data_IF_271230603361
#
_entry.id   IF_271230603361
#
_cell.length_a   1.000
_cell.length_b   1.000
_cell.length_c   1.000
_cell.angle_alpha   90.00
_cell.angle_beta   90.00
_cell.angle_gamma   90.00
#
_symmetry.space_group_name_H-M   'P 1'
#
loop_
_entity.id
_entity.type
_entity.pdbx_description
1 polymer ?
#
# COMPACT_ATOMS: atom_id res chain seq x y z
N UNK A 1 -84.75 -32.66 -24.26
CA UNK A 1 -84.03 -31.36 -24.98
C UNK A 1 -83.61 -30.68 -24.02
N UNK A 2 -82.47 -31.21 -23.40
CA UNK A 2 -81.69 -30.15 -21.90
C UNK A 2 -80.35 -29.59 -22.45
N UNK A 3 -80.36 -28.67 -22.90
CA UNK A 3 -79.33 -27.51 -23.09
C UNK A 3 -78.10 -27.33 -21.82
N UNK A 4 -76.91 -28.22 -22.24
CA UNK A 4 -75.74 -27.90 -20.86
C UNK A 4 -75.31 -26.58 -21.18
N UNK A 5 -75.05 -25.85 -20.20
CA UNK A 5 -73.77 -24.46 -20.48
C UNK A 5 -72.85 -24.86 -19.76
N UNK A 6 -71.48 -24.38 -20.77
CA UNK A 6 -70.27 -24.73 -20.02
C UNK A 6 -69.95 -23.22 -19.77
N UNK A 7 -69.28 -23.38 -18.39
CA UNK A 7 -68.69 -21.90 -18.33
C UNK A 7 -67.17 -22.00 -18.24
N UNK A 8 -66.61 -21.06 -18.97
CA UNK A 8 -65.07 -21.09 -18.63
C UNK A 8 -64.35 -20.36 -17.82
N UNK A 9 -64.07 -20.98 -17.24
CA UNK A 9 -63.18 -19.78 -15.98
C UNK A 9 -61.92 -19.66 -16.69
N UNK A 10 -61.46 -18.34 -16.53
CA UNK A 10 -60.12 -17.74 -17.15
C UNK A 10 -59.81 -17.73 -16.13
N UNK A 11 -58.56 -18.26 -15.97
CA UNK A 11 -56.93 -18.32 -14.85
C UNK A 11 -56.47 -16.69 -15.66
N UNK A 12 -56.63 -15.51 -15.08
CA UNK A 12 -55.64 -14.92 -15.01
C UNK A 12 -54.32 -15.12 -14.16
N UNK A 13 -53.45 -15.39 -14.78
CA UNK A 13 -51.79 -15.34 -14.30
C UNK A 13 -51.25 -13.85 -14.63
N UNK A 14 -51.25 -13.57 -13.46
CA UNK A 14 -50.31 -11.57 -13.46
C UNK A 14 -48.86 -12.61 -12.61
N UNK A 15 -47.78 -12.76 -13.86
CA UNK A 15 -47.25 -12.00 -13.49
C UNK A 15 -46.28 -11.23 -13.03
N UNK A 16 -45.84 -11.01 -11.86
CA UNK A 16 -45.64 -10.15 -10.79
C UNK A 16 -43.56 -9.90 -11.34
N UNK A 17 -43.36 -9.30 -11.90
CA UNK A 17 -41.44 -8.97 -12.42
C UNK A 17 -41.39 -8.16 -11.37
N UNK A 18 -41.07 -9.25 -10.09
CA UNK A 18 -39.87 -8.59 -9.15
C UNK A 18 -38.75 -7.97 -9.59
N UNK A 19 -38.76 -7.24 -9.94
CA UNK A 19 -37.03 -6.42 -10.43
C UNK A 19 -36.41 -6.63 -8.85
N UNK A 20 -35.60 -7.26 -8.69
CA UNK A 20 -34.80 -7.38 -7.28
C UNK A 20 -33.43 -6.37 -8.12
N UNK A 21 -33.62 -5.05 -8.05
CA UNK A 21 -32.78 -4.03 -7.69
C UNK A 21 -31.69 -4.30 -6.64
N UNK A 22 -30.44 -5.25 -6.85
CA UNK A 22 -29.58 -5.13 -5.84
C UNK A 22 -28.46 -4.25 -6.11
N UNK A 23 -28.84 -3.24 -5.78
CA UNK A 23 -27.86 -1.85 -5.88
C UNK A 23 -27.56 -2.60 -4.68
N UNK A 24 -25.92 -2.41 -4.85
CA UNK A 24 -25.19 -2.40 -3.56
C UNK A 24 -25.06 -0.88 -3.53
N UNK A 25 -25.57 -0.67 -2.42
CA UNK A 25 -24.96 0.66 -1.77
C UNK A 25 -23.48 0.97 -1.39
N UNK A 26 -22.77 1.52 -2.34
CA UNK A 26 -21.50 1.79 -1.71
C UNK A 26 -21.60 2.25 -0.88
N UNK A 27 -20.93 1.81 0.56
CA UNK A 27 -20.63 2.21 1.91
C UNK A 27 -20.18 3.48 1.73
N UNK A 28 -20.86 4.45 2.55
CA UNK A 28 -20.80 5.86 2.34
C UNK A 28 -18.86 6.33 2.49
N UNK A 29 -18.21 6.55 2.21
CA UNK A 29 -17.03 7.51 2.80
C UNK A 29 -17.02 8.20 4.70
N UNK A 30 -16.50 6.99 5.67
CA UNK A 30 -16.94 7.73 6.70
C UNK A 30 -15.83 9.28 6.63
N UNK A 31 -16.14 10.27 7.74
CA UNK A 31 -15.74 11.50 7.68
C UNK A 31 -15.29 12.13 9.53
N UNK A 32 -14.31 12.60 9.24
CA UNK A 32 -14.35 12.86 10.71
C UNK A 32 -14.97 14.36 10.97
N UNK A 33 -14.41 14.90 11.84
CA UNK A 33 -15.69 16.14 12.59
C UNK A 33 -15.58 17.57 11.52
N UNK A 34 -13.89 17.55 11.24
CA UNK A 34 -13.95 18.42 9.69
C UNK A 34 -14.02 18.06 8.76
N UNK A 35 -14.94 16.83 8.41
CA UNK A 35 -15.11 17.19 7.22
C UNK A 35 -14.50 15.87 5.90
N UNK A 36 -13.42 15.89 6.60
CA UNK A 36 -12.31 15.13 5.83
C UNK A 36 -12.67 13.21 5.72
N UNK A 37 -11.79 12.76 5.27
CA UNK A 37 -12.29 10.99 4.92
C UNK A 37 -11.48 10.98 6.21
N UNK A 38 -12.23 9.84 6.75
CA UNK A 38 -11.32 8.97 8.11
C UNK A 38 -11.03 7.92 7.67
N UNK A 39 -9.43 8.29 7.90
CA UNK A 39 -8.41 7.10 7.28
C UNK A 39 -8.43 6.70 8.61
N UNK A 40 -8.51 6.73 9.35
CA UNK A 40 -8.16 6.00 10.99
C UNK A 40 -8.12 4.40 11.06
N UNK A 41 -7.55 4.15 11.62
CA UNK A 41 -7.78 2.57 11.38
C UNK A 41 -6.96 1.67 11.04
N UNK A 42 -6.69 0.06 11.18
CA UNK A 42 -5.29 -0.48 10.56
C UNK A 42 -5.74 -1.31 9.26
N UNK A 43 -4.75 -1.03 8.63
CA UNK A 43 -4.69 -1.73 7.45
C UNK A 43 -3.76 -2.32 6.90
N UNK A 44 -3.95 -2.86 5.72
CA UNK A 44 -3.00 -3.90 5.10
C UNK A 44 -2.94 -4.02 3.90
N UNK A 45 -2.05 -4.40 3.33
CA UNK A 45 -2.16 -5.28 1.56
C UNK A 45 -2.40 -6.35 1.45
N UNK A 46 -2.91 -6.82 0.42
CA UNK A 46 -3.04 -8.13 -0.03
C UNK A 46 -2.60 -8.95 -1.17
N UNK A 47 -1.45 -8.43 -1.27
CA UNK A 47 -0.58 -8.86 -2.90
C UNK A 47 0.51 -9.35 -2.26
N UNK A 48 1.81 -9.50 -3.30
CA UNK A 48 2.95 -9.76 -3.40
C UNK A 48 4.00 -8.90 -3.35
N UNK A 49 3.48 -7.83 -3.66
CA UNK A 49 4.59 -6.65 -3.70
C UNK A 49 5.73 -6.13 -2.58
N UNK A 50 5.60 -6.34 -1.91
CA UNK A 50 7.06 -6.80 -1.03
C UNK A 50 8.34 -7.91 -1.72
N UNK A 51 7.93 -8.71 -2.19
CA UNK A 51 8.68 -9.75 -2.74
C UNK A 51 8.78 -8.68 -4.51
N UNK A 52 8.00 -8.47 -4.90
CA UNK A 52 8.76 -7.94 -6.45
C UNK A 52 7.56 -7.00 -7.08
N UNK A 53 7.55 -5.98 -7.10
CA UNK A 53 6.66 -4.66 -7.67
C UNK A 53 6.20 -4.86 -8.97
N UNK A 54 6.92 -5.34 -9.70
CA UNK A 54 6.54 -6.01 -11.37
C UNK A 54 5.64 -7.79 -11.20
N UNK A 55 5.32 -7.62 -12.19
CA UNK A 55 4.69 -9.65 -12.12
C UNK A 55 5.89 -10.40 -12.21
N UNK A 56 5.81 -11.65 -11.66
CA UNK A 56 6.67 -12.54 -11.14
C UNK A 56 5.74 -14.16 -10.79
N UNK A 57 6.51 -14.59 -11.31
CA UNK A 57 6.84 -16.65 -10.75
C UNK A 57 6.88 -16.60 -9.39
N UNK A 58 6.42 -18.06 -9.16
CA UNK A 58 6.65 -18.29 -7.61
C UNK A 58 8.31 -18.98 -8.07
N UNK A 59 9.23 -18.93 -7.27
CA UNK A 59 10.63 -19.56 -6.62
C UNK A 59 10.59 -19.63 -5.72
N UNK A 60 11.93 -20.64 -4.89
CA UNK A 60 12.01 -20.74 -3.58
C UNK A 60 12.29 -19.50 -2.70
N UNK A 61 11.00 -19.81 -1.90
CA UNK A 61 11.23 -18.43 -0.66
C UNK A 61 10.85 -17.11 -1.49
N UNK A 62 9.87 -17.28 -2.58
CA UNK A 62 8.91 -16.02 -2.94
C UNK A 62 7.84 -16.66 -3.47
N UNK A 63 6.68 -16.40 -3.24
CA UNK A 63 5.46 -16.58 -3.70
C UNK A 63 5.38 -15.78 -5.28
N UNK A 64 4.74 -16.33 -6.08
CA UNK A 64 4.27 -15.68 -7.36
C UNK A 64 3.27 -15.06 -7.42
N UNK A 65 3.16 -13.60 -8.33
CA UNK A 65 2.23 -13.15 -7.98
C UNK A 65 2.19 -11.73 -9.43
N UNK A 66 0.98 -10.93 -8.89
CA UNK A 66 0.53 -10.03 -10.13
C UNK A 66 1.74 -8.24 -9.48
N UNK A 67 2.54 -7.66 -9.98
CA UNK A 67 2.59 -6.64 -9.99
C UNK A 67 2.01 -5.40 -9.81
N UNK A 68 2.39 -4.14 -9.06
CA UNK A 68 1.70 -3.41 -8.91
C UNK A 68 1.88 -2.12 -9.48
N UNK A 69 3.00 -1.93 -10.75
CA UNK A 69 3.41 -1.03 -11.92
C UNK A 69 2.39 -1.56 -12.66
N UNK A 70 2.40 0.24 -12.86
CA UNK A 70 1.56 0.40 -13.95
C UNK A 70 1.86 0.07 -15.26
N UNK A 71 1.49 -1.01 -15.76
CA UNK A 71 1.90 -1.59 -17.05
C UNK A 71 3.11 -2.87 -17.44
N UNK A 72 3.22 -2.57 -15.83
CA UNK A 72 4.53 -4.02 -15.39
C UNK A 72 5.64 -3.73 -15.71
N UNK A 73 5.88 -1.90 -16.21
CA UNK A 73 7.71 -1.34 -16.24
C UNK A 73 7.62 -0.61 -15.88
N UNK A 74 9.07 -0.74 -15.38
CA UNK A 74 10.15 0.34 -14.29
C UNK A 74 10.89 0.68 -15.75
N UNK A 75 10.83 2.29 -15.61
CA UNK A 75 12.05 2.58 -16.75
C UNK A 75 13.32 2.77 -16.61
N UNK A 76 13.76 1.81 -15.82
CA UNK A 76 15.55 2.32 -15.45
C UNK A 76 16.71 2.72 -16.94
N UNK A 77 17.05 3.57 -16.17
CA UNK A 77 18.58 4.59 -16.96
C UNK A 77 19.37 2.52 -17.25
N UNK A 78 20.14 2.75 -18.30
CA UNK A 78 20.67 1.57 -18.63
C UNK A 78 21.74 1.17 -17.63
N UNK A 79 22.63 2.08 -17.04
CA UNK A 79 23.23 1.45 -15.64
C UNK A 79 22.78 0.90 -14.19
N UNK A 80 21.23 1.54 -14.17
CA UNK A 80 20.34 1.44 -13.23
C UNK A 80 20.06 -0.02 -13.66
N UNK A 81 20.02 -0.77 -14.06
CA UNK A 81 19.21 -1.84 -14.97
C UNK A 81 20.34 -2.87 -14.57
N UNK A 82 21.44 -2.45 -14.79
CA UNK A 82 22.63 -3.30 -14.18
C UNK A 82 22.42 -3.71 -12.57
N UNK A 83 22.40 -2.70 -11.97
CA UNK A 83 22.46 -1.89 -10.14
C UNK A 83 21.01 -3.42 -9.67
N UNK A 84 20.46 -3.09 -10.43
CA UNK A 84 18.71 -3.85 -10.35
C UNK A 84 19.63 -5.06 -10.00
N UNK A 85 19.85 -5.71 -11.14
CA UNK A 85 20.27 -6.90 -11.31
C UNK A 85 21.39 -7.76 -10.47
N UNK A 86 22.46 -6.47 -10.13
CA UNK A 86 23.35 -7.27 -8.98
C UNK A 86 22.76 -7.30 -7.42
N UNK A 87 21.95 -6.18 -7.45
CA UNK A 87 20.97 -6.25 -5.92
C UNK A 87 19.93 -7.45 -5.75
N UNK A 88 19.50 -8.13 -6.91
CA UNK A 88 18.56 -9.18 -7.19
C UNK A 88 19.46 -10.58 -6.66
N UNK A 89 21.02 -10.64 -7.06
CA UNK A 89 21.55 -11.71 -7.18
C UNK A 89 22.14 -11.33 -6.21
N UNK A 90 22.12 -10.71 -5.21
CA UNK A 90 22.36 -10.87 -3.96
C UNK A 90 21.73 -10.12 -2.49
N UNK A 91 20.47 -10.26 -2.93
CA UNK A 91 19.25 -9.81 -1.96
C UNK A 91 19.10 -10.63 -0.49
N UNK A 92 19.24 -11.73 -0.75
CA UNK A 92 19.38 -12.43 0.63
C UNK A 92 20.21 -11.82 1.69
N UNK A 93 21.52 -10.88 1.40
CA UNK A 93 22.54 -10.67 2.69
C UNK A 93 22.70 -8.81 1.89
N UNK A 94 22.10 -8.01 1.09
CA UNK A 94 22.30 -6.78 0.54
C UNK A 94 20.95 -5.97 0.90
N UNK A 95 19.75 -6.57 0.63
CA UNK A 95 18.67 -5.91 1.24
C UNK A 95 18.44 -5.69 2.72
N UNK A 96 17.99 -4.13 2.38
CA UNK A 96 18.60 -3.70 4.05
C UNK A 96 17.01 -3.93 4.96
N UNK A 97 16.34 -4.82 4.53
CA UNK A 97 15.35 -5.28 5.69
C UNK A 97 16.06 -6.63 5.96
N UNK A 98 17.16 -7.55 5.34
CA UNK A 98 17.71 -8.21 6.67
C UNK A 98 18.66 -7.88 7.27
N UNK A 99 19.05 -6.35 7.32
CA UNK A 99 19.62 -5.61 8.16
C UNK A 99 18.76 -4.89 9.38
N UNK A 100 17.57 -5.72 9.47
CA UNK A 100 16.36 -5.02 10.31
C UNK A 100 16.35 -3.31 9.99
N UNK A 101 16.70 -2.29 8.31
CA UNK A 101 16.69 -1.01 8.60
C UNK A 101 15.21 -0.32 8.06
N UNK A 102 14.89 0.47 8.54
CA UNK A 102 13.45 0.92 8.36
C UNK A 102 13.34 0.84 6.50
N UNK A 103 12.01 0.61 5.99
CA UNK A 103 11.82 0.06 4.88
C UNK A 103 11.70 1.18 3.51
N UNK A 104 11.93 2.30 4.33
CA UNK A 104 11.62 4.14 3.48
C UNK A 104 9.81 3.72 2.73
N UNK A 105 9.72 4.74 2.06
CA UNK A 105 8.61 5.03 1.50
C UNK A 105 8.71 4.71 -0.23
N UNK A 106 7.97 4.00 -1.29
CA UNK A 106 6.16 3.26 -0.51
C UNK A 106 6.29 2.43 0.26
N UNK A 107 7.95 1.38 -0.18
CA UNK A 107 8.15 0.44 0.46
C UNK A 107 7.40 -0.48 1.41
N UNK A 108 7.03 0.71 2.62
CA UNK A 108 6.36 0.63 4.30
C UNK A 108 5.24 -0.29 4.02
N UNK A 109 4.61 0.86 2.87
CA UNK A 109 3.31 0.51 2.46
C UNK A 109 2.40 -0.95 2.45
N UNK A 110 3.40 -1.74 1.72
CA UNK A 110 3.14 -2.94 0.80
C UNK A 110 3.97 -4.04 1.58
N UNK A 111 4.41 -3.86 2.75
CA UNK A 111 5.42 -4.92 3.26
C UNK A 111 3.83 -5.61 3.99
N UNK A 112 4.39 -6.99 4.01
CA UNK A 112 3.36 -8.08 4.26
C UNK A 112 3.00 -7.94 6.15
N UNK A 113 2.76 -6.74 6.53
CA UNK A 113 2.60 -6.16 7.46
C UNK A 113 1.13 -5.12 7.65
N UNK A 114 0.66 -4.93 8.96
CA UNK A 114 -0.38 -4.38 8.89
C UNK A 114 0.08 -3.22 9.67
N UNK A 115 -0.30 -1.66 9.29
CA UNK A 115 -0.18 -0.45 10.16
C UNK A 115 -0.93 0.58 10.07
N UNK A 116 -1.16 1.46 11.23
CA UNK A 116 -2.31 1.91 11.80
C UNK A 116 -2.25 3.66 11.38
N UNK A 117 -3.35 3.75 10.70
CA UNK A 117 -3.22 5.45 10.43
C UNK A 117 -4.09 5.98 11.80
N UNK A 118 -3.79 6.83 12.27
CA UNK A 118 -3.99 8.03 13.85
C UNK A 118 -4.17 9.24 12.83
N UNK A 119 -4.95 9.86 12.74
CA UNK A 119 -5.51 11.38 11.82
C UNK A 119 -5.54 12.16 13.02
N UNK A 120 -5.67 13.31 12.58
CA UNK A 120 -5.76 14.53 13.41
C UNK A 120 -5.86 16.06 12.33
N UNK A 121 -7.03 16.55 12.11
CA UNK A 121 -6.86 17.94 11.37
C UNK A 121 -5.44 18.30 10.89
N UNK A 122 -4.32 18.39 11.30
CA UNK A 122 -3.25 18.96 10.84
C UNK A 122 -1.92 17.72 11.05
N UNK A 123 -2.06 16.79 11.42
CA UNK A 123 -1.44 15.61 11.13
C UNK A 123 -1.94 14.30 10.81
N UNK A 124 -0.73 13.62 10.25
CA UNK A 124 -1.35 12.27 10.16
C UNK A 124 -0.30 11.12 10.47
N UNK A 125 -0.07 10.63 11.37
CA UNK A 125 0.42 9.80 12.03
C UNK A 125 0.19 8.10 11.55
N UNK A 126 1.95 7.33 11.02
CA UNK A 126 1.42 5.73 9.86
C UNK A 126 2.34 4.96 11.32
N UNK A 127 1.85 4.17 12.01
CA UNK A 127 2.84 3.15 12.54
C UNK A 127 2.82 1.67 12.15
N UNK A 128 3.48 1.44 11.66
CA UNK A 128 3.76 -0.08 10.98
C UNK A 128 4.40 -0.81 11.89
N UNK A 129 3.56 -1.81 11.92
CA UNK A 129 4.18 -3.43 12.73
C UNK A 129 5.47 -3.16 12.74
N UNK A 130 6.29 -3.67 11.65
CA UNK A 130 7.45 -4.04 10.99
C UNK A 130 8.75 -2.79 11.37
N UNK A 131 9.45 -3.60 12.78
CA UNK A 131 10.22 -2.49 13.32
C UNK A 131 9.80 -1.04 14.13
N UNK A 132 8.56 -1.43 14.38
CA UNK A 132 8.00 0.09 15.46
C UNK A 132 8.06 1.34 14.64
N UNK A 133 8.53 1.04 13.61
CA UNK A 133 8.61 2.44 12.83
C UNK A 133 7.26 3.18 12.50
N UNK A 134 7.30 5.02 12.54
CA UNK A 134 6.52 5.58 12.91
C UNK A 134 6.75 6.87 12.08
N UNK A 135 5.79 7.04 10.83
CA UNK A 135 6.19 8.28 9.56
C UNK A 135 4.53 9.07 10.28
N UNK A 136 6.08 10.65 10.22
CA UNK A 136 4.81 11.39 10.62
C UNK A 136 4.70 12.25 8.90
N UNK A 137 3.10 12.58 8.71
CA UNK A 137 2.57 13.17 7.48
C UNK A 137 2.34 14.59 7.98
N UNK A 138 2.90 16.25 7.70
CA UNK A 138 2.15 17.04 8.55
C UNK A 138 1.16 17.39 7.31
N UNK A 139 -0.36 17.49 7.98
CA UNK A 139 -1.03 18.25 7.09
C UNK A 139 -1.97 19.73 6.87
N UNK A 140 -0.74 20.29 7.45
CA UNK A 140 -0.87 21.77 8.23
C UNK A 140 -0.43 22.86 6.98
N UNK A 141 -0.01 22.45 6.07
CA UNK A 141 0.37 23.66 4.88
C UNK A 141 2.17 23.82 5.37
N UNK A 142 2.89 22.86 6.03
CA UNK A 142 3.90 23.63 6.34
C UNK A 142 4.76 23.18 5.26
N UNK A 143 5.93 24.04 4.54
CA UNK A 143 6.67 23.17 3.33
C UNK A 143 7.35 22.43 3.82
N UNK A 144 8.28 21.43 3.04
CA UNK A 144 9.24 20.94 3.09
C UNK A 144 10.52 21.68 3.73
N UNK A 145 11.05 21.24 5.01
CA UNK A 145 12.50 21.68 5.11
C UNK A 145 13.59 22.09 4.21
N UNK A 146 14.20 23.41 4.55
CA UNK A 146 14.85 23.61 3.45
C UNK A 146 16.31 23.91 4.11
N UNK A 147 18.02 23.77 3.21
CA UNK A 147 18.96 23.71 3.46
C UNK A 147 19.69 22.36 3.57
N UNK A 148 20.67 22.23 4.02
CA UNK A 148 21.44 20.95 4.36
C UNK A 148 20.77 20.29 5.30
N UNK A 149 20.56 19.13 5.08
CA UNK A 149 19.51 18.21 5.54
C UNK A 149 20.08 17.20 5.54
N UNK A 150 20.21 16.37 6.66
CA UNK A 150 20.14 14.50 6.71
C UNK A 150 19.35 13.79 5.75
N UNK A 151 19.22 12.94 5.22
CA UNK A 151 18.37 12.38 4.22
C UNK A 151 17.77 11.32 5.18
N UNK A 152 16.67 11.35 5.58
CA UNK A 152 16.14 9.87 6.44
C UNK A 152 15.18 8.84 5.69
N UNK A 153 15.42 8.01 6.52
CA UNK A 153 14.78 6.75 5.80
C UNK A 153 13.14 6.76 4.85
N UNK A 154 12.68 7.35 6.03
CA UNK A 154 11.01 7.21 5.32
C UNK A 154 10.76 8.67 5.02
N UNK A 155 11.75 9.54 4.69
CA UNK A 155 11.72 11.08 3.92
C UNK A 155 10.64 11.95 4.36
N UNK A 156 11.02 13.29 4.22
CA UNK A 156 9.81 14.53 4.69
C UNK A 156 8.46 13.91 3.89
N UNK A 157 7.45 14.20 4.73
CA UNK A 157 6.01 14.00 4.12
C UNK A 157 5.20 14.64 4.49
N UNK A 158 4.66 16.02 3.40
CA UNK A 158 3.80 17.06 3.22
C UNK A 158 2.41 16.77 2.77
N UNK A 159 1.27 17.16 3.45
CA UNK A 159 -0.03 16.37 2.69
C UNK A 159 -0.96 17.75 2.61
N UNK A 160 -1.85 16.93 1.53
CA UNK A 160 -3.13 18.39 1.41
C UNK A 160 -4.34 17.27 1.11
N UNK A 161 -5.44 17.92 1.39
CA UNK A 161 -6.84 17.13 1.03
C UNK A 161 -7.20 17.66 -0.79
N UNK A 162 -7.34 16.46 -1.47
CA UNK A 162 -7.98 16.22 -2.81
C UNK A 162 -9.48 15.98 -2.83
N UNK A 163 -10.51 16.11 -2.29
CA UNK A 163 -11.50 15.55 -2.01
C UNK A 163 -11.60 14.38 -1.34
N UNK A 164 -11.82 13.08 -1.17
CA UNK A 164 -11.81 11.91 -1.14
C UNK A 164 -10.36 11.35 -1.02
N UNK A 165 -9.05 12.15 -1.09
CA UNK A 165 -8.12 11.44 -1.37
C UNK A 165 -6.76 12.36 -0.66
N UNK A 166 -6.19 11.47 0.35
CA UNK A 166 -4.78 12.40 1.41
C UNK A 166 -3.66 12.73 0.11
N UNK A 167 -3.51 13.33 -0.05
CA UNK A 167 -2.22 13.83 -1.48
C UNK A 167 -0.91 13.92 -0.57
N UNK A 168 0.26 13.09 -0.46
CA UNK A 168 1.15 12.98 0.30
C UNK A 168 2.58 13.66 -0.53
N UNK A 169 2.99 14.01 -0.27
CA UNK A 169 4.94 14.75 -0.80
C UNK A 169 5.57 14.66 -0.44
N UNK A 170 6.83 13.47 -0.51
CA UNK A 170 7.65 13.54 0.07
C UNK A 170 9.11 12.90 -1.05
N UNK A 171 10.46 13.87 -0.07
CA UNK A 171 11.50 13.99 -0.54
C UNK A 171 12.08 13.90 0.54
N UNK A 172 13.70 14.03 0.42
CA UNK A 172 14.77 13.65 1.58
C UNK A 172 14.85 12.54 1.93
N UNK A 173 15.13 11.66 1.10
CA UNK A 173 15.44 10.32 1.26
C UNK A 173 16.72 9.60 1.43
N UNK A 174 17.03 9.04 2.02
CA UNK A 174 18.64 8.19 1.76
C UNK A 174 18.48 7.24 0.77
N UNK A 175 18.97 6.68 0.54
CA UNK A 175 19.67 6.14 -0.78
C UNK A 175 20.20 4.49 -0.65
N UNK A 176 19.67 4.43 1.17
CA UNK A 176 20.27 3.07 1.43
C UNK A 176 18.93 2.07 1.63
N UNK A 177 17.22 2.24 1.30
CA UNK A 177 16.65 1.90 1.41
C UNK A 177 16.22 1.40 -0.16
N UNK A 178 15.47 0.09 -0.73
CA UNK A 178 15.08 -0.53 -1.74
C UNK A 178 13.32 -0.74 -1.52
N UNK A 179 13.38 -0.85 -2.97
CA UNK A 179 11.67 -0.75 -3.44
C UNK A 179 10.75 -2.10 -2.92
N UNK A 180 11.64 -3.32 -3.24
CA UNK A 180 11.22 -4.33 -2.77
C UNK A 180 12.39 -5.75 -2.30
N UNK A 181 12.11 -6.64 -2.27
CA UNK A 181 12.97 -7.86 -2.30
C UNK A 181 13.60 -8.50 -3.77
N UNK A 182 13.49 -7.60 -4.72
CA UNK A 182 13.80 -8.39 -6.30
C UNK A 182 14.66 -7.08 -6.37
N UNK A 183 15.33 -6.53 -5.69
CA UNK A 183 16.31 -5.42 -5.65
C UNK A 183 15.87 -4.08 -6.52
N UNK A 184 14.59 -3.66 -6.75
CA UNK A 184 13.93 -2.81 -7.19
C UNK A 184 14.64 -1.25 -6.34
N UNK A 185 15.57 -0.73 -6.83
CA UNK A 185 16.03 0.12 -5.74
C UNK A 185 15.69 1.59 -6.49
N UNK A 186 16.16 3.11 -5.48
CA UNK A 186 16.03 4.33 -5.53
C UNK A 186 17.40 4.78 -5.30
N UNK A 187 17.79 6.27 -6.22
CA UNK A 187 18.48 7.02 -5.48
C UNK A 187 18.50 8.37 -4.00
N UNK A 188 19.20 9.39 -3.88
CA UNK A 188 18.64 9.95 -2.57
C UNK A 188 18.38 11.25 -2.90
N UNK A 189 17.73 11.28 -4.68
CA UNK A 189 16.93 12.03 -5.95
C UNK A 189 15.52 11.81 -5.90
N UNK A 190 15.49 10.43 -5.13
CA UNK A 190 13.79 10.12 -5.22
C UNK A 190 12.75 11.18 -4.60
N UNK A 191 11.58 11.47 -5.16
CA UNK A 191 10.68 11.79 -5.12
C UNK A 191 9.41 11.27 -5.40
N UNK A 192 8.40 11.02 -4.02
CA UNK A 192 7.38 9.95 -3.93
C UNK A 192 5.86 11.13 -3.70
N UNK A 193 5.48 11.05 -4.88
CA UNK A 193 3.52 12.17 -4.70
C UNK A 193 2.61 10.26 -4.55
N UNK A 194 2.11 9.62 -2.89
CA UNK A 194 1.34 8.73 -2.82
C UNK A 194 -0.32 9.83 -2.82
N UNK A 195 -0.81 8.84 -2.73
CA UNK A 195 -2.49 9.38 -3.14
C UNK A 195 -3.26 8.00 -2.09
N UNK A 196 -3.90 8.58 -1.25
CA UNK A 196 -4.59 7.30 -0.21
C UNK A 196 -5.98 7.82 -0.69
N UNK A 197 -6.77 7.41 -1.47
CA UNK A 197 -8.39 7.74 -2.16
C UNK A 197 -9.16 6.51 -1.51
N UNK A 198 -9.65 7.30 -0.13
CA UNK A 198 -11.26 6.49 0.84
C UNK A 198 -12.08 5.96 -0.42
N UNK A 199 -12.06 5.23 -0.69
CA UNK A 199 -13.58 4.48 -1.90
C UNK A 199 -14.68 4.14 -0.77
N UNK A 200 -14.33 3.62 0.14
CA UNK A 200 -15.75 2.79 1.30
C UNK A 200 -14.82 2.87 2.39
N UNK A 201 -15.86 2.42 3.24
CA UNK A 201 -15.28 2.36 4.82
C UNK A 201 -14.14 1.46 5.17
N UNK A 202 -14.15 0.11 4.04
CA UNK A 202 -13.49 -0.75 4.19
C UNK A 202 -11.67 -0.51 3.45
N UNK A 203 -12.08 -0.10 2.30
CA UNK A 203 -10.91 0.10 1.42
C UNK A 203 -10.23 1.76 0.85
N UNK A 204 -9.18 1.48 1.12
CA UNK A 204 -8.08 2.56 0.51
C UNK A 204 -8.14 2.57 -1.20
N UNK A 205 -7.72 3.11 -2.00
CA UNK A 205 -7.29 2.94 -3.09
C UNK A 205 -6.17 3.63 -2.79
N UNK A 206 -4.84 3.08 -2.82
CA UNK A 206 -3.22 3.54 -2.59
C UNK A 206 -2.22 3.90 -4.26
N UNK A 207 -1.91 4.68 -4.25
CA UNK A 207 -1.15 5.25 -6.00
C UNK A 207 -0.02 5.82 -5.53
N UNK A 208 1.28 5.42 -5.87
CA UNK A 208 2.47 6.31 -5.77
C UNK A 208 2.85 6.40 -7.12
N UNK A 209 3.14 7.42 -7.52
CA UNK A 209 4.34 8.23 -8.16
C UNK A 209 5.51 8.34 -8.09
N UNK A 210 6.60 7.96 -8.55
CA UNK A 210 7.97 7.60 -8.22
C UNK A 210 8.72 8.17 -9.22
N UNK A 211 9.93 9.32 -8.83
CA UNK A 211 10.33 10.25 -9.99
C UNK A 211 12.03 10.23 -9.17
N UNK A 212 12.87 9.62 -10.06
CA UNK A 212 14.12 9.50 -9.63
C UNK A 212 14.86 9.99 -10.67
N UNK A 213 15.50 11.09 -11.43
CA UNK A 213 16.02 11.73 -12.31
C UNK A 213 17.45 10.74 -12.36
N UNK A 214 18.17 10.64 -11.22
CA UNK A 214 19.59 9.57 -11.12
C UNK A 214 19.41 7.92 -11.80
N UNK A 215 18.22 7.38 -11.23
CA UNK A 215 17.88 6.15 -11.66
C UNK A 215 16.55 5.71 -12.76
N UNK A 216 16.11 6.89 -13.08
CA UNK A 216 14.42 6.63 -13.79
C UNK A 216 15.03 7.23 -15.30
N UNK A 217 14.33 6.72 -16.47
CA UNK A 217 14.21 8.07 -17.66
C UNK A 217 13.26 8.72 -17.47
N UNK A 218 11.79 8.34 -16.96
CA UNK A 218 11.02 9.38 -16.33
C UNK A 218 10.32 8.54 -15.13
N UNK A 219 9.28 9.58 -15.23
CA UNK A 219 8.09 8.88 -13.88
C UNK A 219 7.12 7.85 -14.27
N UNK A 220 6.99 6.95 -12.85
CA UNK A 220 6.39 5.84 -13.25
C UNK A 220 5.01 5.62 -11.92
N UNK A 221 4.93 4.69 -12.07
CA UNK A 221 3.00 4.62 -11.12
C UNK A 221 3.15 2.88 -10.54
N UNK A 222 3.05 2.71 -9.30
CA UNK A 222 2.48 1.38 -8.92
C UNK A 222 0.78 1.78 -8.05
N UNK A 223 -0.10 1.24 -7.78
CA UNK A 223 -1.38 1.13 -7.07
C UNK A 223 -2.06 0.11 -6.83
N UNK A 224 -2.14 0.24 -5.60
CA UNK A 224 -3.10 -1.25 -5.09
C UNK A 224 -4.14 -1.06 -4.32
N UNK A 225 -5.10 -1.87 -3.63
CA UNK A 225 -5.95 -1.41 -2.40
C UNK A 225 -4.79 -1.98 -0.97
N UNK A 226 -5.75 -0.97 -0.34
CA UNK A 226 -6.06 -1.18 1.39
C UNK A 226 -6.68 -1.51 1.62
N UNK A 227 -6.98 -2.64 3.00
CA UNK A 227 -7.90 -3.29 2.83
C UNK A 227 -8.20 -3.33 4.98
N UNK A 228 -9.05 -2.46 5.13
CA UNK A 228 -8.81 -2.33 6.72
C UNK A 228 -9.28 -3.72 7.14
N UNK A 229 -8.48 -3.92 8.41
CA UNK A 229 -8.63 -4.79 9.40
C UNK A 229 -9.98 -4.75 10.52
N UNK A 230 -10.76 -5.75 10.26
CA UNK A 230 -12.10 -5.97 10.75
C UNK A 230 -12.02 -6.80 12.11
N UNK A 231 -10.82 -7.38 12.43
CA UNK A 231 -11.24 -8.73 13.67
C UNK A 231 -11.58 -7.80 14.92
N UNK A 232 -12.10 -8.26 15.87
CA UNK A 232 -12.72 -7.52 17.13
C UNK A 232 -11.20 -7.43 17.89
N UNK A 233 -10.73 -6.27 18.62
CA UNK A 233 -9.73 -5.73 19.25
C UNK A 233 -8.41 -6.49 18.36
N UNK A 234 -8.23 -5.84 17.08
CA UNK A 234 -7.26 -6.33 16.50
C UNK A 234 -6.47 -4.89 16.69
N UNK A 235 -4.84 -5.24 17.27
CA UNK A 235 -3.78 -4.50 16.98
C UNK A 235 -2.50 -4.62 16.49
N UNK A 236 -1.55 -3.96 16.57
CA UNK A 236 -0.59 -3.69 15.94
C UNK A 236 0.40 -4.94 16.26
N UNK A 237 1.59 -5.99 16.26
CA UNK A 237 2.06 -6.76 16.67
C UNK A 237 3.79 -6.50 17.34
N UNK A 238 3.52 -6.53 18.36
CA UNK A 238 5.03 -6.44 18.88
C UNK A 238 6.54 -7.13 17.99
N UNK A 239 6.87 -6.37 16.79
CA UNK A 239 7.59 -7.16 15.40
C UNK A 239 9.03 -6.36 16.08
N UNK A 240 10.07 -7.29 16.80
CA UNK A 240 11.43 -7.38 17.09
C UNK A 240 12.37 -7.60 16.02
N UNK A 241 12.77 -6.97 15.06
CA UNK A 241 13.39 -7.44 13.85
C UNK A 241 14.94 -7.84 14.69
N UNK A 242 15.35 -6.64 15.40
CA UNK A 242 16.93 -6.85 15.70
C UNK A 242 17.17 -8.42 16.83
N UNK A 243 15.76 -8.42 17.76
CA UNK A 243 16.05 -9.52 18.39
C UNK A 243 16.31 -10.87 17.93
N UNK A 244 14.78 -10.98 16.94
CA UNK A 244 14.99 -11.92 15.92
C UNK A 244 16.08 -12.24 15.36
N UNK A 245 17.12 -11.48 14.95
CA UNK A 245 18.51 -11.65 14.09
C UNK A 245 19.34 -12.06 15.38
N UNK A 246 19.35 -11.46 16.32
CA UNK A 246 20.22 -11.97 17.66
C UNK A 246 19.61 -13.81 18.14
N UNK A 247 18.89 -13.94 18.07
CA UNK A 247 18.05 -15.33 18.65
C UNK A 247 18.29 -16.34 16.90
N UNK A 248 18.24 -15.80 15.41
CA UNK A 248 19.05 -16.82 14.88
C UNK A 248 20.49 -16.81 14.90
N UNK A 249 21.50 -15.52 15.41
CA UNK A 249 22.80 -15.77 15.33
C UNK A 249 23.07 -16.90 16.96
N UNK A 250 22.29 -16.92 17.47
CA UNK A 250 22.74 -17.29 18.74
C UNK A 250 22.05 -19.02 18.74
N UNK A 251 21.02 -19.35 17.92
CA UNK A 251 20.62 -20.59 17.60
C UNK A 251 21.90 -21.44 17.15
N UNK A 252 22.21 -22.89 17.43
CA UNK A 252 23.03 -23.63 17.12
C UNK A 252 22.52 -23.75 15.91
N UNK A 253 23.06 -24.05 14.66
CA UNK A 253 23.40 -24.43 13.42
C UNK A 253 22.66 -25.76 13.72
N UNK A 254 21.24 -26.00 12.75
CA UNK A 254 20.43 -27.54 13.31
C UNK A 254 20.93 -28.25 11.98
N UNK A 255 21.77 -29.66 12.88
CA UNK A 255 22.38 -30.43 11.54
C UNK A 255 21.80 -30.32 10.37
#
# INVERSE_FOLDING_TARGET
>A
MRMTRWIGISLLVAAGAGRLAAQGQSAAVPRTTDGKPDLTGIWQVLNTAAWDIQDHAATLGMPGGQGVVEGNEIPYQTWALARKRENYANRRTADPETKCFEPGVPRATYMPYPFQIVQTPTFVAILYEYIHVTRHIYVDGTPHPKGPIDNWWMGDSRAHWEGNTLVVDVIHFTDQTWLDRAGNFHSDALHVVERYTSTDRDHLLYEATIEDPKVFTRPWKMSMPLYRRQEPNVQLLDYECYTLLEEQKAAPHAP
#
